data_IF_142346722539
#
_entry.id   IF_142346722539
#
_cell.length_a   1.000
_cell.length_b   1.000
_cell.length_c   1.000
_cell.angle_alpha   90.00
_cell.angle_beta   90.00
_cell.angle_gamma   90.00
#
_symmetry.space_group_name_H-M   'P 1'
#
loop_
_entity.id
_entity.type
_entity.pdbx_description
1 polymer ?
#
# COMPACT_ATOMS: atom_id res chain seq x y z
N UNK A 1 16.09 21.04 10.41
CA UNK A 1 14.52 20.85 10.73
C UNK A 1 14.04 22.42 11.38
N UNK A 2 13.25 22.68 11.39
CA UNK A 2 12.59 23.42 12.28
C UNK A 2 11.64 22.98 13.67
N UNK A 3 11.13 23.87 14.72
CA UNK A 3 10.50 22.89 15.33
C UNK A 3 8.47 23.06 14.74
N UNK A 4 8.56 23.35 13.62
CA UNK A 4 7.17 23.15 12.47
C UNK A 4 7.52 22.15 11.86
N UNK A 5 8.51 21.77 11.36
CA UNK A 5 8.75 20.38 10.78
C UNK A 5 8.69 19.08 11.80
N UNK A 6 9.00 19.40 12.83
CA UNK A 6 9.36 18.68 14.15
C UNK A 6 7.57 18.19 14.29
N UNK A 7 6.61 19.22 15.05
CA UNK A 7 5.77 19.15 15.15
C UNK A 7 4.41 18.32 13.82
N UNK A 8 4.94 18.76 12.94
CA UNK A 8 4.00 18.35 11.64
C UNK A 8 4.28 16.44 11.47
N UNK A 9 5.55 16.39 11.70
CA UNK A 9 6.34 14.88 11.80
C UNK A 9 5.36 14.19 12.52
N UNK A 10 5.04 14.87 14.17
CA UNK A 10 4.73 14.15 15.07
C UNK A 10 2.60 14.03 14.67
N UNK A 11 2.53 14.77 13.99
CA UNK A 11 1.13 14.49 14.07
C UNK A 11 0.86 13.34 13.03
N UNK A 12 1.68 13.48 11.74
CA UNK A 12 1.36 12.10 10.55
C UNK A 12 1.85 10.61 11.33
N UNK A 13 2.95 10.71 12.44
CA UNK A 13 2.94 9.57 13.13
C UNK A 13 1.95 8.85 13.61
N UNK A 14 1.49 9.77 14.78
CA UNK A 14 0.22 9.38 15.53
C UNK A 14 -0.84 9.43 14.79
N UNK A 15 -0.80 9.82 13.60
CA UNK A 15 -2.15 9.67 12.42
C UNK A 15 -2.53 7.93 12.41
N UNK A 16 -0.86 7.81 11.62
CA UNK A 16 -0.46 6.42 10.73
C UNK A 16 -0.41 5.57 11.93
N UNK A 17 -0.14 5.02 13.43
CA UNK A 17 -0.24 4.63 14.35
C UNK A 17 -1.46 4.27 14.44
N UNK A 18 -2.70 5.20 14.89
CA UNK A 18 -4.06 5.01 14.76
C UNK A 18 -4.91 3.98 13.86
N UNK A 19 -4.28 4.84 12.80
CA UNK A 19 -5.72 4.39 11.56
C UNK A 19 -4.60 2.96 10.64
N UNK A 20 -3.92 2.31 11.01
CA UNK A 20 -3.00 1.29 10.19
C UNK A 20 -4.02 0.13 10.85
N UNK A 21 -4.50 0.29 11.97
CA UNK A 21 -4.93 -1.20 13.10
C UNK A 21 -6.68 -0.97 12.48
N UNK A 22 -7.04 0.26 11.95
CA UNK A 22 -8.50 0.35 11.29
C UNK A 22 -8.47 0.03 10.45
N UNK A 23 -7.52 0.01 9.38
CA UNK A 23 -7.46 -0.02 7.98
C UNK A 23 -7.27 -1.42 8.16
N UNK A 24 -6.32 -2.27 8.15
CA UNK A 24 -6.17 -3.61 8.29
C UNK A 24 -7.66 -4.30 8.61
N UNK A 25 -8.38 -4.01 9.85
CA UNK A 25 -9.78 -4.52 10.23
C UNK A 25 -10.69 -3.92 9.21
N UNK A 26 -10.57 -2.96 8.70
CA UNK A 26 -11.70 -2.93 7.41
C UNK A 26 -11.42 -3.31 6.18
N UNK A 27 -9.79 -3.78 5.76
CA UNK A 27 -9.70 -4.16 4.17
C UNK A 27 -9.61 -5.80 4.50
N UNK A 28 -9.83 -6.37 5.99
CA UNK A 28 -9.70 -7.87 5.89
C UNK A 28 -11.11 -8.22 4.84
N UNK A 29 -10.59 -9.77 4.24
CA UNK A 29 -11.23 -10.59 3.35
C UNK A 29 -12.07 -11.57 4.46
N UNK A 30 -13.15 -11.96 4.01
CA UNK A 30 -13.86 -13.23 5.05
C UNK A 30 -13.14 -13.74 5.09
N UNK A 31 -12.14 -14.02 4.53
CA UNK A 31 -10.93 -15.43 5.27
C UNK A 31 -10.25 -15.57 6.29
N UNK A 32 -10.23 -13.29 6.57
CA UNK A 32 -8.97 -12.96 7.48
C UNK A 32 -8.18 -12.56 6.59
N UNK A 33 -7.84 -13.02 5.16
CA UNK A 33 -6.35 -12.22 4.73
C UNK A 33 -6.40 -10.54 4.23
N UNK A 34 -5.15 -10.29 4.58
CA UNK A 34 -5.01 -8.75 4.64
C UNK A 34 -4.00 -8.30 3.93
N UNK A 35 -4.29 -7.23 2.59
CA UNK A 35 -3.91 -7.18 1.44
C UNK A 35 -2.58 -6.49 1.32
N UNK A 36 -2.47 -5.41 3.06
CA UNK A 36 -1.11 -4.59 3.63
C UNK A 36 -1.36 -3.33 2.87
N UNK A 37 -2.34 -3.26 2.53
CA UNK A 37 -2.57 -1.50 1.68
C UNK A 37 -3.70 -1.44 2.28
N UNK A 38 -3.38 0.51 2.57
CA UNK A 38 -4.03 1.59 3.53
C UNK A 38 -4.38 2.51 2.54
N UNK A 39 -5.59 2.04 1.39
CA UNK A 39 -5.95 2.79 0.50
C UNK A 39 -7.54 2.53 -0.33
N UNK A 40 -7.93 3.17 -0.68
CA UNK A 40 -9.82 2.80 -0.97
C UNK A 40 -9.63 1.96 -2.28
N UNK A 41 -8.69 1.79 -2.54
CA UNK A 41 -8.34 0.42 -3.83
C UNK A 41 -9.48 0.78 -5.46
N UNK A 42 -9.64 -0.08 -6.05
CA UNK A 42 -10.46 -0.19 -7.52
C UNK A 42 -11.78 -1.05 -7.51
N UNK A 43 -12.90 -0.31 -7.50
CA UNK A 43 -13.81 -0.97 -7.58
C UNK A 43 -14.28 -1.50 -9.35
N UNK A 44 -13.95 -2.25 -9.67
CA UNK A 44 -14.84 -2.83 -10.98
C UNK A 44 -16.28 -3.70 -10.28
N UNK A 45 -16.91 -3.56 -11.81
CA UNK A 45 -18.20 -4.39 -11.15
C UNK A 45 -18.28 -5.78 -10.55
N UNK A 46 -19.08 -5.73 -9.76
CA UNK A 46 -19.41 -7.10 -8.75
C UNK A 46 -18.18 -6.93 -7.40
N UNK A 47 -17.44 -5.96 -7.28
CA UNK A 47 -16.28 -5.73 -6.51
C UNK A 47 -16.99 -6.02 -5.06
N UNK A 48 -17.25 -7.07 -4.36
CA UNK A 48 -17.65 -6.96 -2.88
C UNK A 48 -17.61 -6.45 -1.44
N UNK A 49 -16.60 -5.73 -1.79
CA UNK A 49 -15.58 -5.66 -0.09
C UNK A 49 -14.46 -5.00 -0.71
N UNK A 50 -13.78 -4.33 0.43
CA UNK A 50 -12.40 -3.12 0.19
C UNK A 50 -10.96 -4.15 -0.44
N UNK A 51 -11.20 -5.48 0.46
CA UNK A 51 -9.92 -6.35 0.18
C UNK A 51 -10.01 -6.73 -1.15
N UNK A 52 -11.15 -7.12 -2.08
CA UNK A 52 -10.86 -7.20 -3.37
C UNK A 52 -10.77 -5.93 -4.28
N UNK A 53 -11.29 -4.62 -3.60
CA UNK A 53 -11.30 -3.75 -4.62
C UNK A 53 -9.61 -2.94 -4.48
N UNK A 54 -8.96 -3.57 -3.23
CA UNK A 54 -7.69 -3.10 -3.16
C UNK A 54 -6.42 -3.99 -4.06
N UNK A 55 -6.58 -5.46 -4.23
CA UNK A 55 -6.46 -6.20 -4.88
C UNK A 55 -6.61 -5.91 -6.23
N UNK A 56 -8.17 -5.92 -6.56
CA UNK A 56 -8.27 -5.03 -8.22
C UNK A 56 -7.20 -3.85 -8.42
N UNK A 57 -6.82 -2.89 -7.29
CA UNK A 57 -6.12 -1.92 -7.57
C UNK A 57 -4.25 -2.02 -8.23
N UNK A 58 -3.59 -3.37 -7.47
CA UNK A 58 -2.63 -3.74 -7.71
C UNK A 58 -2.70 -4.58 -8.82
N UNK A 59 -3.71 -4.87 -9.13
CA UNK A 59 -3.50 -5.57 -10.34
C UNK A 59 -3.71 -4.74 -11.32
N UNK A 60 -4.03 -3.76 -11.36
CA UNK A 60 -4.43 -2.65 -12.76
C UNK A 60 -2.61 -2.31 -12.46
N UNK A 61 -1.85 -1.89 -11.56
CA UNK A 61 -0.77 -1.40 -11.70
C UNK A 61 -0.02 -2.35 -12.22
N UNK A 62 0.39 -3.81 -11.55
CA UNK A 62 0.81 -4.49 -12.69
C UNK A 62 0.63 -5.05 -13.81
N UNK A 63 -0.79 -4.56 -14.20
CA UNK A 63 -0.87 -4.66 -15.49
C UNK A 63 -0.54 -3.84 -16.54
N UNK A 64 -0.27 -2.26 -15.80
CA UNK A 64 0.07 -1.23 -16.63
C UNK A 64 1.42 -1.28 -16.74
N UNK A 65 2.02 -1.89 -15.67
CA UNK A 65 3.54 -1.99 -15.90
C UNK A 65 4.52 -3.33 -16.49
N UNK A 66 3.53 -4.02 -16.91
CA UNK A 66 3.91 -5.31 -17.58
C UNK A 66 3.32 -5.07 -18.77
N UNK A 67 2.18 -4.36 -19.37
CA UNK A 67 2.52 -3.70 -20.44
C UNK A 67 3.20 -3.11 -20.87
N UNK A 68 3.88 -2.60 -20.08
CA UNK A 68 5.11 -1.25 -19.92
C UNK A 68 6.74 -2.24 -20.81
N UNK A 69 6.52 -3.66 -20.74
CA UNK A 69 7.18 -4.16 -20.50
C UNK A 69 8.11 -3.63 -18.60
N UNK A 70 7.87 -3.61 -17.90
CA UNK A 70 8.82 -2.88 -17.29
C UNK A 70 9.35 -3.98 -16.32
N UNK A 71 10.92 -4.70 -16.25
CA UNK A 71 11.75 -5.25 -15.53
C UNK A 71 12.45 -4.33 -15.14
N UNK A 72 12.84 -3.80 -13.90
CA UNK A 72 13.58 -3.34 -13.21
C UNK A 72 13.65 -3.00 -11.45
N UNK A 73 13.98 -1.40 -11.47
CA UNK A 73 13.89 -0.96 -9.87
C UNK A 73 12.84 -0.32 -9.91
N UNK A 74 11.98 -0.20 -9.33
CA UNK A 74 10.95 1.04 -8.33
C UNK A 74 11.09 1.54 -7.46
N UNK A 75 10.53 2.45 -7.39
CA UNK A 75 10.17 3.23 -5.73
C UNK A 75 8.97 3.61 -5.29
N UNK A 76 8.29 2.95 -4.22
CA UNK A 76 7.41 3.25 -3.88
C UNK A 76 7.77 4.25 -2.32
N UNK A 77 6.61 5.87 -2.96
CA UNK A 77 6.79 6.89 -1.85
C UNK A 77 6.01 6.97 -1.24
N UNK A 78 5.68 6.88 0.08
CA UNK A 78 4.50 6.74 1.19
C UNK A 78 4.13 5.30 0.94
N UNK A 79 4.91 4.36 1.51
CA UNK A 79 4.36 2.57 1.28
C UNK A 79 3.51 2.00 2.12
N UNK A 80 3.29 3.23 3.39
CA UNK A 80 2.96 3.03 4.44
C UNK A 80 3.51 1.64 4.98
N UNK A 81 2.94 0.17 5.26
CA UNK A 81 3.14 -1.11 5.48
C UNK A 81 3.67 -2.17 4.40
N UNK A 82 3.19 -1.58 3.29
CA UNK A 82 4.46 -1.97 2.33
C UNK A 82 3.58 -2.87 1.20
N UNK A 83 2.03 -2.96 1.53
CA UNK A 83 1.08 -3.79 0.61
C UNK A 83 1.29 -4.03 -0.97
N UNK A 84 1.88 -2.86 -1.56
CA UNK A 84 1.64 -2.22 -2.96
C UNK A 84 3.46 -3.01 -3.31
N UNK A 85 4.29 -2.89 -2.97
CA UNK A 85 5.52 -3.09 -3.17
C UNK A 85 5.78 -4.56 -2.95
N UNK A 86 5.37 -5.48 -1.70
CA UNK A 86 5.39 -6.61 -1.65
C UNK A 86 3.83 -7.61 -2.68
N UNK A 87 3.20 -7.01 -2.60
CA UNK A 87 1.97 -7.09 -3.44
C UNK A 87 2.41 -7.36 -5.17
N UNK A 88 2.95 -6.38 -5.88
CA UNK A 88 4.05 -6.47 -6.73
C UNK A 88 5.06 -7.33 -7.02
N UNK A 89 5.97 -7.42 -6.28
CA UNK A 89 7.00 -8.13 -5.96
C UNK A 89 6.46 -9.77 -6.03
N UNK A 90 5.26 -10.42 -5.44
CA UNK A 90 4.94 -11.22 -5.35
C UNK A 90 3.97 -12.00 -6.86
N UNK A 91 3.82 -10.92 -7.62
CA UNK A 91 3.58 -11.06 -8.90
C UNK A 91 4.25 -11.13 -10.46
N UNK A 92 5.37 -9.84 -9.77
CA UNK A 92 6.55 -9.57 -10.85
C UNK A 92 7.88 -9.74 -10.40
N UNK A 93 8.47 -11.11 -9.85
CA UNK A 93 9.15 -11.54 -9.07
C UNK A 93 10.79 -10.96 -9.79
N UNK A 94 10.92 -10.48 -11.06
CA UNK A 94 12.35 -10.36 -11.85
C UNK A 94 12.12 -8.75 -11.17
N UNK A 95 11.35 -7.79 -10.23
CA UNK A 95 11.58 -6.51 -10.40
C UNK A 95 12.05 -6.40 -9.18
N UNK A 96 12.43 -5.44 -8.54
CA UNK A 96 13.14 -4.91 -7.07
C UNK A 96 12.11 -3.43 -6.94
N UNK A 97 11.92 -3.09 -5.57
CA UNK A 97 11.33 -2.21 -4.99
C UNK A 97 12.27 -1.70 -3.43
N UNK A 98 12.17 -0.59 -3.93
CA UNK A 98 12.48 0.21 -2.86
C UNK A 98 11.40 0.98 -2.47
N UNK A 99 11.02 0.75 -0.91
CA UNK A 99 9.77 1.66 -0.56
C UNK A 99 10.30 2.16 0.87
N UNK A 100 9.62 3.59 0.67
CA UNK A 100 9.88 4.94 1.60
C UNK A 100 8.60 5.52 2.76
N UNK A 101 8.84 5.06 3.43
CA UNK A 101 7.95 5.53 4.82
C UNK A 101 7.97 6.83 5.52
N UNK A 102 7.46 7.54 6.15
CA UNK A 102 7.77 8.84 6.75
C UNK A 102 7.44 8.39 8.19
N UNK A 103 6.57 7.31 8.30
CA UNK A 103 6.31 7.12 9.61
C UNK A 103 6.75 5.74 10.12
N UNK A 104 7.52 5.38 11.37
CA UNK A 104 8.20 4.47 11.50
C UNK A 104 6.91 3.47 12.14
N UNK A 105 7.15 2.01 12.01
CA UNK A 105 6.02 0.71 12.16
C UNK A 105 6.09 0.48 13.99
N UNK A 106 5.93 1.11 14.19
CA UNK A 106 5.51 1.33 15.88
C UNK A 106 4.42 0.58 16.25
#
# INVERSE_FOLDING_TARGET
>A
MTNSDLLASNEIDDFYRHIRGYWGHLSASLAGEDSGMLNFGYWANECPDLYTAQINFLDKIVGTLDHQGFVGQGLEIGCGIGGISIGLLKKMPATRMVAIDISPIN
#
